data_IF_352467610007
#
_entry.id   IF_352467610007
#
_cell.length_a   1.000
_cell.length_b   1.000
_cell.length_c   1.000
_cell.angle_alpha   90.00
_cell.angle_beta   90.00
_cell.angle_gamma   90.00
#
_symmetry.space_group_name_H-M   'P 1'
#
loop_
_entity.id
_entity.type
_entity.pdbx_description
1 polymer ?
#
# COMPACT_ATOMS: atom_id res chain seq x y z
N UNK A 1 5.90 -3.30 -11.03
CA UNK A 1 6.59 -2.39 -10.63
C UNK A 1 5.58 -0.81 -10.19
N UNK A 2 5.98 -0.60 -8.59
CA UNK A 2 4.83 0.19 -8.30
C UNK A 2 5.38 1.50 -7.02
N UNK A 3 6.82 1.49 -7.25
CA UNK A 3 7.42 2.61 -6.37
C UNK A 3 8.26 3.24 -7.19
N UNK A 4 8.23 4.71 -7.25
CA UNK A 4 9.71 5.59 -7.86
C UNK A 4 10.03 6.46 -6.98
N UNK A 5 11.75 6.45 -6.94
CA UNK A 5 12.18 7.12 -6.22
C UNK A 5 13.06 8.14 -7.02
N UNK A 6 13.08 9.19 -6.02
CA UNK A 6 13.93 10.72 -7.05
C UNK A 6 14.70 11.41 -5.92
N UNK A 7 15.40 11.25 -6.25
CA UNK A 7 16.82 11.54 -5.02
C UNK A 7 16.92 12.90 -5.51
N UNK A 8 17.74 13.40 -4.47
CA UNK A 8 18.38 14.94 -4.89
C UNK A 8 19.85 14.53 -5.24
N UNK A 9 20.40 14.86 -6.24
CA UNK A 9 21.83 14.79 -6.70
C UNK A 9 22.45 15.68 -6.69
N UNK A 10 22.22 17.15 -6.21
CA UNK A 10 23.23 18.42 -6.61
C UNK A 10 23.09 18.79 -5.17
N UNK A 11 24.06 19.41 -4.91
CA UNK A 11 24.21 20.56 -3.78
C UNK A 11 22.89 21.26 -3.39
N UNK A 12 22.92 21.71 -2.80
CA UNK A 12 21.75 22.85 -2.31
C UNK A 12 20.36 22.87 -3.26
N UNK A 13 20.29 21.77 -3.25
CA UNK A 13 18.43 21.52 -4.61
C UNK A 13 17.58 21.44 -3.85
N UNK A 14 16.45 22.11 -4.13
CA UNK A 14 15.29 22.48 -2.97
C UNK A 14 14.16 21.84 -4.21
N UNK A 15 14.29 21.87 -5.28
CA UNK A 15 12.73 21.43 -6.34
C UNK A 15 13.86 19.98 -7.23
N UNK A 16 13.22 19.62 -7.92
CA UNK A 16 13.59 18.33 -8.90
C UNK A 16 12.48 18.59 -9.60
N UNK A 17 13.13 18.14 -11.40
CA UNK A 17 12.35 18.45 -12.32
C UNK A 17 12.34 16.73 -12.71
N UNK A 18 11.42 15.85 -12.02
CA UNK A 18 11.12 14.74 -12.34
C UNK A 18 9.73 14.27 -13.47
N UNK A 19 10.87 13.54 -14.24
CA UNK A 19 10.17 12.56 -15.48
C UNK A 19 9.09 11.88 -14.83
N UNK A 20 7.77 12.08 -15.47
CA UNK A 20 6.35 10.94 -14.76
C UNK A 20 5.79 9.89 -15.59
N UNK A 21 6.27 8.76 -15.93
CA UNK A 21 5.50 8.01 -16.84
C UNK A 21 4.15 8.20 -16.84
N UNK A 22 3.37 8.05 -18.49
CA UNK A 22 1.95 8.35 -18.10
C UNK A 22 1.51 7.52 -17.40
N UNK A 23 1.03 7.56 -16.26
CA UNK A 23 -0.32 6.98 -15.58
C UNK A 23 -0.73 8.12 -13.97
N UNK A 24 -1.38 7.67 -13.82
CA UNK A 24 -1.26 8.37 -12.12
C UNK A 24 -0.18 8.10 -11.21
N UNK A 25 0.21 8.91 -10.60
CA UNK A 25 1.02 8.67 -9.55
C UNK A 25 0.38 9.24 -8.35
N UNK A 26 1.23 8.66 -7.02
CA UNK A 26 0.84 9.66 -5.67
C UNK A 26 1.79 9.77 -4.80
N UNK A 27 1.90 10.95 -4.17
CA UNK A 27 3.21 11.37 -3.18
C UNK A 27 2.99 9.98 -1.76
N UNK A 28 4.37 9.76 -1.91
CA UNK A 28 4.17 8.52 -0.76
C UNK A 28 3.52 8.72 0.57
N UNK A 29 3.87 10.14 0.75
CA UNK A 29 3.73 10.59 2.04
C UNK A 29 2.22 10.75 2.45
N UNK A 30 2.05 11.47 1.74
CA UNK A 30 1.06 12.51 1.58
C UNK A 30 -0.79 11.41 0.77
N UNK A 31 -0.56 11.51 0.07
CA UNK A 31 -1.48 10.44 -0.98
C UNK A 31 -1.70 11.66 -2.22
N UNK A 32 -1.22 12.76 -2.37
CA UNK A 32 -1.67 13.69 -3.19
C UNK A 32 -1.06 13.07 -4.61
N UNK A 33 -2.80 12.81 -5.75
CA UNK A 33 -2.25 12.91 -6.80
C UNK A 33 -1.41 13.84 -7.74
N UNK A 34 -0.41 13.15 -8.54
CA UNK A 34 0.38 13.21 -9.51
C UNK A 34 0.02 12.71 -10.75
N UNK A 35 -0.32 13.38 -11.77
CA UNK A 35 -1.33 12.97 -13.22
C UNK A 35 0.46 13.05 -14.04
N UNK A 36 0.77 11.99 -14.46
CA UNK A 36 2.12 11.58 -15.31
C UNK A 36 1.70 11.80 -16.77
N UNK A 37 2.07 12.56 -17.61
CA UNK A 37 1.50 13.18 -19.02
C UNK A 37 2.82 12.10 -19.91
N UNK A 38 3.92 11.65 -19.13
CA UNK A 38 5.32 11.01 -19.90
C UNK A 38 6.28 12.29 -20.22
N UNK A 39 6.00 13.48 -18.99
CA UNK A 39 6.62 14.56 -18.79
C UNK A 39 7.40 14.76 -17.85
N UNK A 40 8.15 16.14 -17.76
CA UNK A 40 9.09 16.56 -16.39
C UNK A 40 7.93 17.29 -15.59
N UNK A 41 7.93 17.00 -14.78
CA UNK A 41 7.37 17.95 -13.37
C UNK A 41 8.07 18.65 -12.55
N UNK A 42 7.79 19.87 -12.47
CA UNK A 42 8.65 20.72 -11.41
C UNK A 42 8.25 20.26 -10.17
N UNK A 43 8.84 19.30 -9.03
CA UNK A 43 8.36 18.92 -7.92
C UNK A 43 9.06 19.43 -6.61
N UNK A 44 8.54 19.94 -5.64
CA UNK A 44 9.10 20.63 -4.21
C UNK A 44 10.30 19.11 -3.40
N UNK A 45 11.28 19.15 -3.32
CA UNK A 45 12.46 18.51 -2.72
C UNK A 45 13.38 19.08 -1.54
N UNK A 46 12.62 19.11 -0.58
CA UNK A 46 12.84 19.71 0.74
C UNK A 46 14.48 18.83 1.17
N UNK A 47 15.06 19.35 2.09
CA UNK A 47 16.47 19.06 2.65
C UNK A 47 15.98 17.52 3.50
N UNK A 48 14.89 17.87 4.42
CA UNK A 48 14.28 16.71 5.06
C UNK A 48 14.15 15.38 4.57
N UNK A 49 13.81 15.28 3.73
CA UNK A 49 12.92 14.34 2.99
C UNK A 49 12.92 13.99 1.38
N UNK A 50 13.35 12.34 1.32
CA UNK A 50 13.41 12.25 -0.77
C UNK A 50 11.81 12.07 -0.73
N UNK A 51 11.78 11.97 -2.41
CA UNK A 51 10.50 12.33 -3.04
C UNK A 51 10.30 11.07 -3.17
N UNK A 52 9.43 10.09 -2.78
CA UNK A 52 9.08 8.35 -2.90
C UNK A 52 7.04 8.72 -3.58
N UNK A 53 6.82 8.17 -4.54
CA UNK A 53 5.81 7.91 -5.73
C UNK A 53 5.59 6.60 -6.03
N UNK A 54 4.19 6.12 -5.08
CA UNK A 54 3.55 5.29 -5.85
C UNK A 54 2.70 5.41 -6.76
N UNK A 55 3.02 4.41 -7.57
CA UNK A 55 2.07 4.17 -8.79
C UNK A 55 0.44 3.53 -8.75
N UNK A 56 -0.13 4.36 -9.43
CA UNK A 56 -1.60 3.70 -8.99
C UNK A 56 -1.56 2.35 -10.00
N UNK A 57 -2.23 1.82 -9.56
CA UNK A 57 -2.73 0.33 -10.07
C UNK A 57 -2.01 -0.91 -8.92
N UNK A 58 -1.53 -0.26 -8.09
CA UNK A 58 -0.74 -1.25 -7.42
C UNK A 58 -1.12 -1.23 -5.58
N UNK A 59 -1.44 -2.31 -5.34
CA UNK A 59 -1.15 -2.72 -3.42
C UNK A 59 -0.03 -2.81 -2.77
N UNK A 60 0.59 -2.34 -2.04
CA UNK A 60 1.88 -2.43 -1.31
C UNK A 60 1.42 -2.70 0.15
N UNK A 61 1.80 -4.08 0.50
CA UNK A 61 2.01 -4.55 1.65
C UNK A 61 3.23 -3.96 2.58
N UNK A 62 2.60 -3.30 3.57
CA UNK A 62 4.08 -2.50 4.27
C UNK A 62 3.80 -3.20 6.17
N UNK A 63 4.57 -3.09 6.81
CA UNK A 63 4.78 -3.19 8.21
C UNK A 63 5.11 -2.01 8.93
N UNK A 64 4.11 -2.18 10.11
CA UNK A 64 4.92 -1.11 11.51
C UNK A 64 6.12 -1.14 11.64
N UNK A 65 7.56 -0.25 10.97
CA UNK A 65 8.82 -0.19 11.72
C UNK A 65 9.34 -0.63 12.84
N UNK A 66 10.00 -1.35 13.18
CA UNK A 66 11.10 -1.52 14.32
C UNK A 66 12.50 -1.53 14.10
N UNK A 67 13.01 -1.41 15.41
CA UNK A 67 14.68 -0.61 15.34
C UNK A 67 15.41 -2.37 14.55
N UNK A 68 14.97 -3.21 14.38
CA UNK A 68 15.17 -4.56 13.78
C UNK A 68 14.18 -5.38 12.94
N UNK A 69 14.52 -5.88 12.03
CA UNK A 69 13.59 -7.27 11.46
C UNK A 69 13.02 -8.03 12.23
N UNK A 70 13.56 -8.53 12.80
CA UNK A 70 13.14 -9.23 14.60
C UNK A 70 12.15 -8.93 14.91
N UNK A 71 12.07 -7.45 15.55
CA UNK A 71 10.68 -6.82 16.36
C UNK A 71 9.86 -6.59 14.98
N UNK A 72 10.48 -5.94 13.92
CA UNK A 72 8.94 -5.61 12.92
C UNK A 72 8.64 -6.36 12.44
N UNK A 73 9.15 -8.08 12.15
CA UNK A 73 8.22 -8.65 12.12
C UNK A 73 7.38 -9.94 12.59
N UNK A 74 7.20 -9.14 14.08
CA UNK A 74 5.92 -9.45 14.83
C UNK A 74 4.66 -8.30 14.99
N UNK A 75 5.08 -7.18 14.16
CA UNK A 75 4.22 -6.10 14.01
C UNK A 75 3.19 -6.23 13.22
N UNK A 76 1.77 -5.36 12.93
CA UNK A 76 1.06 -5.70 12.21
C UNK A 76 1.25 -5.51 11.12
N UNK A 77 0.85 -6.23 9.88
CA UNK A 77 0.27 -5.51 8.53
C UNK A 77 -0.20 -4.09 8.41
N UNK A 78 0.08 -3.51 7.04
CA UNK A 78 -0.67 -2.04 6.60
C UNK A 78 -0.63 -2.55 5.48
N UNK A 79 -2.07 -2.14 4.64
CA UNK A 79 -2.04 -2.43 3.12
C UNK A 79 -2.07 -0.60 3.06
N UNK A 80 -1.28 0.26 1.55
CA UNK A 80 -1.26 0.64 0.56
C UNK A 80 -1.92 0.50 -0.54
N UNK A 81 -2.84 0.98 -0.74
CA UNK A 81 -3.71 1.19 -1.94
C UNK A 81 -3.84 2.01 -2.58
N UNK A 82 -3.04 2.02 -3.72
CA UNK A 82 -2.95 3.53 -4.79
C UNK A 82 -3.68 2.92 -6.03
N UNK A 83 -5.02 3.55 -5.88
CA UNK A 83 -5.47 3.13 -6.98
C UNK A 83 -5.10 3.80 -8.92
N UNK A 84 -5.71 3.21 -9.51
CA UNK A 84 -5.57 3.82 -10.73
C UNK A 84 -6.46 4.80 -10.98
N UNK A 85 -6.29 5.35 -12.74
CA UNK A 85 -7.94 6.18 -12.99
C UNK A 85 -9.02 5.20 -13.42
N UNK A 86 -9.09 4.14 -13.00
CA UNK A 86 -10.32 2.85 -13.47
C UNK A 86 -11.05 2.58 -12.04
N UNK A 87 -9.75 3.16 -10.82
CA UNK A 87 -10.57 2.46 -9.62
C UNK A 87 -9.74 1.14 -9.25
N UNK A 88 -9.24 0.73 -9.52
CA UNK A 88 -8.35 -0.54 -9.72
C UNK A 88 -7.11 -0.55 -8.92
N UNK A 89 -6.53 -1.88 -8.37
CA UNK A 89 -5.36 -1.68 -7.68
C UNK A 89 -4.62 -2.83 -7.45
N UNK A 90 -3.83 -3.87 -7.96
CA UNK A 90 -3.41 -5.76 -7.43
C UNK A 90 -1.65 -5.12 -6.71
N UNK A 91 -1.89 -6.30 -5.93
CA UNK A 91 -0.53 -6.58 -5.10
C UNK A 91 -0.36 -8.04 -4.72
N UNK A 92 0.19 -8.18 -3.96
CA UNK A 92 0.85 -9.49 -3.09
C UNK A 92 1.98 -9.63 -2.70
N UNK A 93 1.56 -10.51 -1.59
CA UNK A 93 2.56 -10.49 -0.29
C UNK A 93 2.82 -12.05 0.43
N UNK A 94 4.11 -11.99 -0.24
CA UNK A 94 4.93 -13.67 0.13
C UNK A 94 5.35 -13.54 1.37
N UNK A 95 5.52 -14.63 2.81
CA UNK A 95 6.09 -14.55 3.27
C UNK A 95 6.25 -16.07 4.42
N UNK A 96 7.22 -16.31 4.27
CA UNK A 96 8.31 -17.22 4.97
C UNK A 96 8.88 -16.85 6.50
N UNK A 97 10.07 -17.44 6.81
CA UNK A 97 10.70 -17.42 8.20
C UNK A 97 11.92 -16.25 8.07
N UNK A 98 12.24 -15.94 6.59
CA UNK A 98 13.15 -15.26 6.33
C UNK A 98 14.71 -15.65 6.41
N UNK A 99 14.81 -16.56 6.72
CA UNK A 99 15.94 -17.65 6.86
C UNK A 99 16.65 -19.34 6.36
N UNK A 100 15.02 -19.70 6.43
CA UNK A 100 15.42 -21.09 5.87
C UNK A 100 15.41 -21.36 4.29
N UNK A 101 16.63 -21.89 3.86
CA UNK A 101 17.11 -22.35 2.58
C UNK A 101 15.99 -23.09 1.67
N UNK A 102 14.86 -22.65 0.71
CA UNK A 102 14.09 -23.59 -0.06
C UNK A 102 12.70 -23.77 0.58
N UNK A 103 12.18 -22.25 1.76
CA UNK A 103 11.16 -22.39 1.59
C UNK A 103 9.64 -22.59 0.44
N UNK A 104 10.08 -21.87 -0.36
CA UNK A 104 9.18 -21.74 -1.82
C UNK A 104 9.07 -23.31 -2.35
N UNK A 105 10.31 -24.31 -2.62
CA UNK A 105 10.17 -25.39 -2.93
C UNK A 105 9.30 -26.54 -2.08
N UNK A 106 9.63 -26.79 -1.03
CA UNK A 106 8.86 -27.45 0.12
C UNK A 106 7.35 -26.57 0.92
N UNK A 107 7.04 -25.51 0.08
CA UNK A 107 5.89 -25.18 0.30
C UNK A 107 5.79 -24.37 2.01
N UNK A 108 6.68 -24.42 2.53
CA UNK A 108 6.55 -23.69 4.07
C UNK A 108 7.04 -22.50 4.01
N UNK A 109 5.68 -21.42 3.19
CA UNK A 109 5.76 -19.82 2.83
C UNK A 109 3.89 -19.59 2.44
N UNK A 110 4.00 -18.62 2.73
CA UNK A 110 2.47 -18.06 3.17
C UNK A 110 2.58 -16.73 1.46
N UNK A 111 1.27 -16.47 1.03
CA UNK A 111 0.76 -15.76 -0.63
C UNK A 111 -0.39 -15.52 -0.53
N UNK A 112 -0.13 -14.58 -0.44
CA UNK A 112 -1.92 -13.74 -0.88
C UNK A 112 -1.83 -12.76 -1.22
N UNK A 113 -2.80 -12.62 -2.91
CA UNK A 113 -2.95 -11.63 -3.40
C UNK A 113 -4.25 -10.54 -2.73
N UNK A 114 -3.75 -9.45 -3.43
CA UNK A 114 -5.08 -8.43 -3.54
C UNK A 114 -5.46 -7.85 -4.06
N UNK A 115 -6.62 -7.66 -4.69
CA UNK A 115 -7.49 -6.69 -5.20
C UNK A 115 -8.17 -5.67 -5.10
N UNK A 116 -8.08 -4.66 -5.58
CA UNK A 116 -9.13 -3.36 -5.52
C UNK A 116 -10.22 -3.32 -6.31
N UNK A 117 -11.19 -2.51 -6.38
CA UNK A 117 -12.32 -2.43 -7.16
C UNK A 117 -12.60 -0.88 -6.80
N UNK A 118 -13.41 -0.25 -7.81
CA UNK A 118 -14.30 0.78 -7.63
C UNK A 118 -14.75 1.48 -6.06
N UNK A 119 -14.76 0.09 -5.25
CA UNK A 119 -15.78 0.39 -3.91
C UNK A 119 -14.98 -0.73 -2.81
N UNK A 120 -13.99 -1.86 -3.56
CA UNK A 120 -13.54 -2.86 -2.37
C UNK A 120 -12.23 -2.29 -2.27
N UNK A 121 -11.38 -3.31 -1.21
CA UNK A 121 -10.10 -4.52 -1.22
C UNK A 121 -10.78 -5.31 -0.95
N UNK A 122 -10.21 -6.54 -1.29
CA UNK A 122 -10.36 -7.97 -0.97
C UNK A 122 -9.05 -8.51 -0.85
N UNK A 123 -8.81 -9.60 -0.16
CA UNK A 123 -7.90 -10.46 -0.58
C UNK A 123 -8.18 -12.11 -1.44
N UNK A 124 -7.20 -12.63 -1.47
CA UNK A 124 -7.18 -14.32 -1.83
C UNK A 124 -5.76 -15.06 -1.37
N UNK A 125 -6.13 -16.09 -0.31
CA UNK A 125 -5.08 -16.73 0.11
C UNK A 125 -4.52 -18.00 -0.76
N UNK A 126 -3.46 -18.23 -1.79
CA UNK A 126 -2.70 -18.46 -2.54
C UNK A 126 -2.69 -19.70 -1.61
N UNK A 127 -1.52 -19.56 -0.37
CA UNK A 127 -0.93 -20.23 0.05
C UNK A 127 -0.31 -20.07 1.45
N UNK A 128 -0.85 -21.23 2.33
CA UNK A 128 -1.19 -20.90 3.54
C UNK A 128 0.09 -22.03 4.24
N UNK A 129 1.01 -22.37 4.05
CA UNK A 129 1.95 -23.18 4.12
C UNK A 129 3.36 -22.90 5.52
N UNK A 130 3.25 -21.55 6.33
CA UNK A 130 3.98 -20.85 7.19
C UNK A 130 3.17 -20.45 8.52
N UNK A 131 3.65 -21.13 9.34
CA UNK A 131 2.89 -21.45 11.37
C UNK A 131 3.47 -20.37 12.02
N UNK A 132 4.50 -19.93 11.99
CA UNK A 132 5.18 -18.60 12.56
C UNK A 132 4.79 -17.81 12.94
N UNK A 133 5.00 -16.69 12.70
CA UNK A 133 4.55 -14.69 13.20
C UNK A 133 2.94 -14.86 12.60
N UNK A 134 2.25 -14.31 13.53
CA UNK A 134 0.79 -13.82 13.53
C UNK A 134 1.01 -13.09 12.49
N UNK A 135 -0.20 -13.16 11.26
CA UNK A 135 -0.45 -12.65 10.27
C UNK A 135 -1.27 -11.70 10.31
N UNK A 136 -1.14 -10.22 11.21
CA UNK A 136 -2.26 -9.69 11.08
C UNK A 136 -2.72 -7.92 10.45
N UNK A 137 -3.54 -7.79 10.03
CA UNK A 137 -4.02 -6.02 9.15
C UNK A 137 -4.56 -5.43 9.89
N UNK A 138 -4.23 -4.32 10.68
CA UNK A 138 -4.35 -3.23 11.41
C UNK A 138 -5.32 -2.06 10.88
N UNK A 139 -4.23 -1.39 9.69
CA UNK A 139 -4.79 -0.65 8.57
C UNK A 139 -4.54 -0.92 7.68
N UNK A 140 -5.37 0.14 7.15
CA UNK A 140 -5.83 0.01 5.40
C UNK A 140 -5.59 1.56 4.79
N UNK A 141 -4.75 2.19 4.14
CA UNK A 141 -4.85 3.40 3.43
C UNK A 141 -5.20 3.33 2.01
N UNK A 142 -5.97 4.04 1.50
CA UNK A 142 -6.43 4.37 -0.04
C UNK A 142 -5.95 5.26 -0.61
N UNK A 143 -5.08 5.84 -1.53
CA UNK A 143 -5.09 6.66 -2.46
C UNK A 143 -5.98 6.81 -3.68
N UNK A 144 -6.32 8.22 -4.39
CA UNK A 144 -7.16 8.15 -5.50
C UNK A 144 -8.82 7.53 -5.13
N UNK A 145 -9.63 7.98 -4.06
CA UNK A 145 -10.95 7.39 -3.83
C UNK A 145 -11.37 8.21 -5.15
N UNK A 146 -12.19 7.61 -5.41
CA UNK A 146 -13.19 8.34 -6.56
C UNK A 146 -14.55 8.45 -6.28
N UNK A 147 -14.66 8.47 -5.41
CA UNK A 147 -16.08 9.05 -4.52
C UNK A 147 -15.85 9.33 -3.05
N UNK A 148 -16.43 10.30 -2.48
CA UNK A 148 -16.42 10.02 -1.01
C UNK A 148 -17.48 9.06 -0.18
N UNK A 149 -16.64 8.42 0.72
CA UNK A 149 -17.33 7.26 1.41
C UNK A 149 -17.70 7.95 2.72
N UNK A 150 -18.70 7.29 2.77
CA UNK A 150 -19.75 7.79 3.80
C UNK A 150 -20.17 6.60 5.10
N UNK A 151 -19.79 5.26 4.31
CA UNK A 151 -19.69 4.60 5.33
C UNK A 151 -18.63 2.91 4.81
N UNK A 152 -17.65 2.58 5.23
CA UNK A 152 -16.88 1.71 5.26
C UNK A 152 -17.05 0.08 6.37
N UNK A 153 -17.15 -0.97 5.77
CA UNK A 153 -17.28 -1.76 6.02
C UNK A 153 -15.75 -3.03 6.39
N UNK A 154 -15.23 -3.72 7.03
CA UNK A 154 -15.10 -4.86 6.87
C UNK A 154 -14.76 -6.36 7.85
N UNK A 155 -15.33 -7.18 6.54
CA UNK A 155 -16.12 -8.37 6.55
C UNK A 155 -17.12 -8.09 6.66
N UNK A 156 -18.26 -6.95 6.13
CA UNK A 156 -19.49 -6.81 6.11
C UNK A 156 -19.83 -6.25 7.92
N UNK A 157 -19.00 -5.51 8.87
CA UNK A 157 -18.80 -5.20 9.93
C UNK A 157 -18.71 -3.58 9.87
N UNK A 158 -19.36 -2.54 10.10
CA UNK A 158 -19.01 -1.26 10.32
C UNK A 158 -17.52 -1.15 10.71
N UNK A 159 -16.79 -0.25 10.07
CA UNK A 159 -15.63 -0.05 10.55
C UNK A 159 -15.68 1.91 11.01
N UNK A 160 -14.46 2.06 11.80
CA UNK A 160 -13.51 3.35 11.81
C UNK A 160 -12.80 3.94 10.68
N UNK A 161 -13.18 4.83 10.33
CA UNK A 161 -12.48 5.15 9.07
C UNK A 161 -12.34 6.80 9.17
N UNK A 162 -11.25 7.50 8.38
CA UNK A 162 -11.09 9.00 8.23
C UNK A 162 -10.77 9.12 6.97
N UNK A 163 -11.19 10.38 5.88
CA UNK A 163 -11.33 10.62 4.68
C UNK A 163 -11.00 12.13 4.59
N UNK A 164 -9.58 12.20 4.20
CA UNK A 164 -9.26 13.58 3.35
C UNK A 164 -9.44 13.83 2.24
N UNK A 165 -10.43 14.42 1.91
CA UNK A 165 -11.08 15.21 0.88
C UNK A 165 -9.94 16.02 -0.22
N UNK A 166 -9.62 16.88 0.36
CA UNK A 166 -8.65 17.41 -0.56
C UNK A 166 -7.52 16.27 -1.60
N UNK A 167 -7.15 15.90 -1.08
CA UNK A 167 -6.46 14.37 -1.23
C UNK A 167 -6.61 13.02 -2.05
N UNK A 168 -8.09 13.40 -1.53
CA UNK A 168 -8.63 12.02 -2.04
C UNK A 168 -8.30 10.47 -1.25
N UNK A 169 -7.77 10.65 0.45
CA UNK A 169 -7.11 9.37 0.55
C UNK A 169 -8.52 9.23 1.71
N UNK A 170 -8.24 7.81 2.00
CA UNK A 170 -9.14 7.32 2.76
C UNK A 170 -8.40 6.10 3.85
N UNK A 171 -8.36 6.50 5.05
CA UNK A 171 -7.80 5.37 6.38
C UNK A 171 -8.67 4.98 7.00
N UNK A 172 -9.03 3.31 7.12
CA UNK A 172 -9.56 2.77 7.66
C UNK A 172 -8.99 1.82 9.02
N UNK A 173 -9.19 1.89 10.16
CA UNK A 173 -9.02 1.14 11.36
C UNK A 173 -9.54 -0.51 11.05
N UNK A 174 -8.59 -1.54 10.92
CA UNK A 174 -8.73 -2.78 10.97
C UNK A 174 -8.98 -3.23 12.03
N UNK A 175 -9.75 -4.12 12.59
CA UNK A 175 -9.74 -5.03 14.16
C UNK A 175 -8.93 -6.41 13.82
N UNK A 176 -8.11 -5.92 13.51
CA UNK A 176 -6.75 -7.33 13.74
C UNK A 176 -7.06 -8.37 12.61
N UNK A 177 -7.65 -8.11 11.47
CA UNK A 177 -7.77 -9.31 10.59
C UNK A 177 -6.89 -9.90 9.98
N UNK A 178 -7.03 -11.32 10.80
CA UNK A 178 -6.13 -12.44 10.33
C UNK A 178 -5.38 -12.90 8.53
N UNK A 179 -5.07 -12.28 7.98
CA UNK A 179 -4.60 -12.49 6.55
C UNK A 179 -4.21 -13.67 5.81
N UNK A 180 -4.34 -14.48 6.90
CA UNK A 180 -4.56 -16.19 6.30
C UNK A 180 -5.66 -16.70 5.77
N UNK A 181 -6.57 -15.79 6.37
CA UNK A 181 -7.89 -15.87 5.90
C UNK A 181 -8.23 -15.13 5.04
N UNK A 182 -9.42 -15.40 3.75
CA UNK A 182 -9.86 -14.11 2.52
C UNK A 182 -10.88 -12.91 3.52
N UNK A 183 -10.28 -11.64 3.47
CA UNK A 183 -11.25 -10.80 3.75
C UNK A 183 -11.54 -9.36 2.54
N UNK A 184 -12.74 -8.69 2.97
CA UNK A 184 -13.15 -7.62 2.27
C UNK A 184 -13.40 -6.24 3.01
N UNK A 185 -12.55 -5.10 2.68
CA UNK A 185 -12.96 -3.77 3.27
C UNK A 185 -14.05 -3.18 1.56
N UNK A 186 -14.76 -2.28 1.82
CA UNK A 186 -15.77 -2.35 1.20
C UNK A 186 -16.44 -0.82 1.27
N UNK A 187 -16.42 -0.01 0.73
CA UNK A 187 -17.37 1.54 0.98
C UNK A 187 -17.93 1.61 0.42
N UNK A 188 -18.77 2.97 0.44
CA UNK A 188 -20.27 4.12 0.01
C UNK A 188 -20.22 4.78 -0.14
#
# INVERSE_FOLDING_TARGET
SALMITPVLTKDTTALNTYFPACAWYDFYTGLKITGSGSRIKVNAPMSQINLYVRGGNILPMVEPAMTTTESRKNNFRLLVALNETGQANGGLFWDDGETIGTHDSGVFNMIMFSAGKNFVSSEVMKAGYTGEKMTLDKLTVYGMLVTPKSVTVNGKGAQFQYNSPVKTLTVSIPLVDLLKPFSVKWM
#
